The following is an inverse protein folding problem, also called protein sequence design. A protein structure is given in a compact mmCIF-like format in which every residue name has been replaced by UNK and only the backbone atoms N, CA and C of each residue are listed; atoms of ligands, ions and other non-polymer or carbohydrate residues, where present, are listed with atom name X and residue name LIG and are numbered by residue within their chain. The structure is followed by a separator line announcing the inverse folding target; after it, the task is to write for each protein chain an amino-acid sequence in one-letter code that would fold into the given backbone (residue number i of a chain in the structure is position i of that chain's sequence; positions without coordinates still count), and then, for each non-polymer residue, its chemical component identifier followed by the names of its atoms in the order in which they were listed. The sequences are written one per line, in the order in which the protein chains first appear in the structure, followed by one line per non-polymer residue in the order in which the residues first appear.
data_IF_295819465738
#
_entry.id   IF_295819465738
#
_cell.length_a   1.000
_cell.length_b   1.000
_cell.length_c   1.000
_cell.angle_alpha   90.00
_cell.angle_beta   90.00
_cell.angle_gamma   90.00
#
_symmetry.space_group_name_H-M   'P 1'
#
loop_
_entity.id
_entity.type
_entity.pdbx_description
1 polymer ?
#
# COMPACT_ATOMS: atom_id res chain seq x y z
N UNK A 1 -3.99 61.47 51.15
CA UNK A 1 -2.56 60.78 50.91
C UNK A 1 -2.25 59.33 50.41
N UNK A 2 -3.00 58.24 51.28
CA UNK A 2 -2.39 57.13 50.97
C UNK A 2 -3.48 56.23 50.07
N UNK A 3 -4.05 56.80 48.71
CA UNK A 3 -4.68 56.19 48.02
C UNK A 3 -4.03 56.51 46.62
N UNK A 4 -2.93 57.43 46.25
CA UNK A 4 -1.99 57.52 45.06
C UNK A 4 -1.22 57.01 44.92
N UNK A 5 -0.58 55.73 45.75
CA UNK A 5 0.58 55.12 46.28
C UNK A 5 0.37 53.58 45.33
N UNK A 6 -1.04 53.33 45.53
CA UNK A 6 -0.95 52.09 45.03
C UNK A 6 -1.72 51.68 44.09
N UNK A 7 -1.45 52.84 43.22
CA UNK A 7 -2.03 52.87 41.33
C UNK A 7 -0.64 53.02 40.86
N UNK A 8 0.71 53.48 41.31
CA UNK A 8 1.78 53.44 40.32
C UNK A 8 2.53 51.67 40.42
N UNK A 9 2.75 50.99 41.63
CA UNK A 9 2.92 49.76 41.42
C UNK A 9 1.77 49.15 40.75
N UNK A 10 0.92 48.83 40.71
CA UNK A 10 0.34 48.02 39.61
C UNK A 10 0.64 47.98 38.31
N UNK A 11 1.10 49.14 37.67
CA UNK A 11 1.62 49.53 35.92
C UNK A 11 3.10 49.19 35.99
N UNK A 12 3.65 48.81 36.76
CA UNK A 12 4.81 48.92 36.31
C UNK A 12 5.30 47.18 36.69
N UNK A 13 4.37 46.69 37.57
CA UNK A 13 4.66 44.92 37.11
C UNK A 13 4.08 43.90 35.86
N UNK A 14 3.01 45.14 35.40
CA UNK A 14 2.21 44.28 34.04
C UNK A 14 3.30 44.99 33.00
N UNK A 15 4.00 45.78 33.03
CA UNK A 15 5.20 46.30 31.94
C UNK A 15 6.31 45.24 32.15
N UNK A 16 6.75 44.85 33.30
CA UNK A 16 7.57 43.70 33.65
C UNK A 16 7.49 42.47 32.55
N UNK A 17 6.08 41.72 32.97
CA UNK A 17 6.06 40.23 32.55
C UNK A 17 5.40 40.54 31.07
N UNK A 18 4.90 41.32 30.39
CA UNK A 18 4.90 41.93 28.85
C UNK A 18 5.94 41.77 28.33
N UNK A 19 7.18 42.28 28.45
CA UNK A 19 8.56 42.55 28.14
C UNK A 19 9.01 40.48 28.01
N UNK A 20 8.83 40.15 29.43
CA UNK A 20 9.63 38.75 29.60
C UNK A 20 8.94 37.76 28.70
N UNK A 21 7.50 37.92 28.33
CA UNK A 21 6.49 36.69 27.44
C UNK A 21 7.07 37.16 25.98
N UNK A 22 7.57 38.42 25.69
CA UNK A 22 7.82 38.66 23.92
C UNK A 22 8.81 38.08 23.90
N UNK A 23 9.98 38.15 24.74
CA UNK A 23 11.21 37.84 24.37
C UNK A 23 11.22 36.13 24.92
N UNK A 24 10.76 35.28 25.66
CA UNK A 24 10.54 33.97 25.74
C UNK A 24 9.70 33.01 24.15
N UNK A 25 8.85 34.50 23.54
CA UNK A 25 8.11 33.50 22.45
C UNK A 25 8.88 33.85 21.15
N UNK A 26 10.27 35.08 21.13
CA UNK A 26 11.02 34.71 20.15
C UNK A 26 12.13 33.78 20.32
N UNK A 27 12.48 33.45 21.32
CA UNK A 27 13.87 32.28 21.60
C UNK A 27 12.82 31.04 21.10
N UNK A 28 11.51 30.54 20.82
CA UNK A 28 11.78 28.93 20.15
C UNK A 28 11.60 28.88 19.09
N UNK A 29 11.76 29.76 18.36
CA UNK A 29 12.41 29.76 16.91
C UNK A 29 13.13 29.47 16.31
N UNK A 30 14.50 28.96 16.96
CA UNK A 30 15.54 28.80 16.73
C UNK A 30 15.55 26.78 16.05
N UNK A 31 15.13 26.72 14.68
CA UNK A 31 15.70 25.87 13.79
C UNK A 31 15.36 24.18 14.80
N UNK A 32 14.42 23.51 13.95
CA UNK A 32 13.95 22.16 13.53
C UNK A 32 14.98 22.56 12.42
N UNK A 33 16.52 22.54 11.96
CA UNK A 33 16.77 22.07 11.01
C UNK A 33 16.65 20.61 11.34
N UNK A 34 15.81 20.42 9.94
CA UNK A 34 15.73 18.66 9.61
C UNK A 34 16.94 18.23 9.59
N UNK A 35 17.74 17.62 10.28
CA UNK A 35 18.76 16.90 9.89
C UNK A 35 18.45 15.83 8.90
N UNK A 36 19.15 16.26 7.49
CA UNK A 36 18.73 15.84 6.34
C UNK A 36 19.41 14.57 6.45
N UNK A 37 19.05 13.14 6.85
CA UNK A 37 19.37 12.20 6.85
C UNK A 37 19.87 12.21 5.55
N UNK A 38 21.17 11.68 5.57
CA UNK A 38 22.15 11.59 4.02
C UNK A 38 21.75 10.06 3.74
N UNK A 39 21.12 9.65 2.88
CA UNK A 39 20.44 8.03 3.23
C UNK A 39 22.10 7.81 1.89
N UNK A 40 22.53 6.91 2.22
CA UNK A 40 23.83 6.03 1.49
C UNK A 40 23.54 4.66 1.21
N UNK A 41 23.73 4.40 -0.27
CA UNK A 41 23.77 2.83 -0.72
C UNK A 41 24.81 2.15 0.42
N UNK A 42 24.33 0.87 0.49
CA UNK A 42 25.27 0.24 1.65
C UNK A 42 26.81 -0.15 0.55
N UNK A 43 27.72 0.56 0.71
CA UNK A 43 29.23 0.21 0.37
C UNK A 43 28.82 -1.28 -0.15
N UNK A 44 29.45 -2.40 0.83
CA UNK A 44 29.76 -3.24 1.30
C UNK A 44 28.66 -4.52 0.75
N UNK A 45 27.77 -3.88 0.52
CA UNK A 45 26.49 -4.52 -0.39
C UNK A 45 26.86 -4.75 -1.74
N UNK A 46 27.13 -3.49 -2.39
CA UNK A 46 27.47 -3.13 -3.61
C UNK A 46 28.70 -4.02 -3.92
N UNK A 47 29.88 -3.88 -3.61
CA UNK A 47 30.64 -4.91 -3.46
C UNK A 47 30.82 -6.56 -3.64
N UNK A 48 29.87 -6.68 -2.76
CA UNK A 48 29.70 -8.18 -3.21
C UNK A 48 29.15 -8.15 -4.52
N UNK A 49 28.44 -7.58 -5.62
CA UNK A 49 27.42 -7.72 -6.68
C UNK A 49 29.18 -8.12 -7.68
N UNK A 50 30.14 -7.91 -7.16
CA UNK A 50 30.76 -8.06 -8.58
C UNK A 50 31.96 -9.61 -7.74
N UNK A 51 31.37 -9.84 -6.85
CA UNK A 51 31.94 -11.25 -6.21
C UNK A 51 31.54 -12.28 -7.29
N UNK A 52 33.04 -13.39 -7.21
CA UNK A 52 32.98 -14.44 -8.07
C UNK A 52 32.19 -15.58 -7.63
N UNK A 53 32.11 -15.88 -6.64
CA UNK A 53 30.75 -16.96 -5.98
C UNK A 53 29.41 -16.09 -6.39
N UNK A 54 28.65 -16.64 -6.77
CA UNK A 54 27.42 -16.88 -6.93
C UNK A 54 26.34 -16.73 -5.75
N UNK A 55 26.75 -17.23 -4.78
CA UNK A 55 26.28 -17.18 -3.55
C UNK A 55 26.41 -15.78 -2.74
N UNK A 56 27.53 -15.18 -2.68
CA UNK A 56 27.73 -13.80 -2.59
C UNK A 56 27.16 -12.62 -3.59
N UNK A 57 26.92 -12.71 -4.74
CA UNK A 57 26.13 -12.07 -5.55
C UNK A 57 24.49 -12.25 -5.06
N UNK A 58 24.53 -13.74 -4.67
CA UNK A 58 22.31 -13.43 -4.72
C UNK A 58 22.28 -12.83 -3.42
N UNK A 59 23.24 -12.96 -1.94
CA UNK A 59 22.86 -12.44 -1.15
C UNK A 59 23.52 -11.17 -0.97
N UNK A 60 24.23 -10.22 -1.89
CA UNK A 60 24.46 -8.87 -2.02
C UNK A 60 23.07 -8.26 -2.71
N UNK A 61 22.34 -9.06 -3.94
CA UNK A 61 21.09 -8.40 -4.34
C UNK A 61 20.45 -8.26 -3.72
N UNK A 62 19.94 -9.22 -2.81
CA UNK A 62 19.24 -9.63 -1.90
C UNK A 62 18.92 -7.82 -0.92
N UNK A 63 19.75 -7.87 -0.11
CA UNK A 63 20.25 -7.23 0.87
C UNK A 63 20.14 -5.68 0.16
N UNK A 64 20.46 -5.90 -1.39
CA UNK A 64 20.36 -3.80 -1.45
C UNK A 64 18.76 -3.72 -1.68
N UNK A 65 18.28 -4.79 -2.43
CA UNK A 65 16.54 -4.66 -2.44
C UNK A 65 16.17 -4.61 -1.24
N UNK A 66 16.43 -5.19 -0.18
CA UNK A 66 16.00 -5.15 1.33
C UNK A 66 15.91 -3.65 1.28
N UNK A 67 17.03 -2.88 1.48
CA UNK A 67 17.62 -1.67 1.87
C UNK A 67 17.12 -0.67 1.26
N UNK A 68 16.83 -1.34 -0.38
CA UNK A 68 15.99 -0.07 -1.38
C UNK A 68 14.22 -0.11 -1.39
N UNK A 69 13.98 -1.44 -0.59
CA UNK A 69 12.71 -1.02 -0.48
C UNK A 69 12.10 -0.32 1.00
N UNK A 70 13.34 -0.35 2.24
CA UNK A 70 13.08 1.08 3.17
C UNK A 70 13.33 1.86 2.69
N UNK A 71 13.74 2.97 1.67
CA UNK A 71 14.35 3.86 1.30
C UNK A 71 13.85 4.10 -0.34
N UNK A 72 12.86 3.76 -0.52
CA UNK A 72 12.03 3.93 -1.96
C UNK A 72 12.04 5.17 -2.65
N UNK A 73 11.97 6.30 -1.97
CA UNK A 73 12.02 7.77 -2.71
C UNK A 73 13.41 8.56 -3.15
N UNK A 74 14.05 7.65 -2.93
CA UNK A 74 15.28 7.33 -3.10
C UNK A 74 16.37 6.57 -3.68
N UNK A 75 16.28 5.31 -3.41
CA UNK A 75 17.07 4.39 -4.22
C UNK A 75 17.10 4.25 -5.31
N UNK A 76 16.16 4.45 -6.40
CA UNK A 76 16.43 4.24 -7.60
C UNK A 76 17.24 5.36 -8.22
N UNK A 77 17.14 6.61 -7.71
CA UNK A 77 18.39 7.90 -7.95
C UNK A 77 19.75 7.15 -7.68
N UNK A 78 19.93 6.42 -6.16
CA UNK A 78 21.14 6.14 -5.99
C UNK A 78 21.56 4.80 -6.52
N UNK A 79 21.31 4.14 -6.66
CA UNK A 79 21.15 2.93 -7.74
C UNK A 79 21.68 3.10 -9.34
N UNK A 80 20.93 4.27 -9.76
CA UNK A 80 21.00 4.77 -11.18
C UNK A 80 22.64 5.48 -10.72
N UNK A 81 23.35 6.25 -10.22
CA UNK A 81 24.49 6.42 -10.11
C UNK A 81 25.60 5.63 -9.81
N UNK A 82 25.38 4.03 -9.04
CA UNK A 82 25.96 2.68 -8.66
C UNK A 82 25.98 2.43 -10.29
N UNK A 83 24.93 1.99 -11.01
CA UNK A 83 24.96 1.55 -12.25
C UNK A 83 25.81 2.17 -13.48
N UNK A 84 25.85 3.56 -13.09
CA UNK A 84 27.01 4.40 -14.04
C UNK A 84 28.25 4.46 -13.69
N UNK A 85 28.65 4.01 -12.25
CA UNK A 85 30.06 4.56 -11.89
C UNK A 85 30.86 2.97 -12.05
N UNK A 86 29.96 2.09 -11.34
CA UNK A 86 30.44 0.55 -11.89
C UNK A 86 30.57 0.24 -12.90
N UNK A 87 32.14 -0.55 -13.10
CA UNK A 87 32.56 -0.88 -14.12
C UNK A 87 32.47 -2.25 -14.40
N UNK A 88 32.27 -3.16 -13.62
CA UNK A 88 32.07 -4.14 -13.99
C UNK A 88 30.61 -4.62 -14.47
N UNK A 89 30.21 -5.11 -15.45
CA UNK A 89 29.49 -5.70 -15.65
C UNK A 89 27.80 -6.29 -15.48
N UNK A 90 28.62 -7.67 -14.49
CA UNK A 90 27.54 -7.98 -13.91
C UNK A 90 26.96 -7.08 -12.59
N UNK A 91 28.03 -6.39 -12.11
CA UNK A 91 27.36 -5.34 -11.09
C UNK A 91 26.48 -4.30 -11.00
N UNK A 92 26.97 -4.24 -13.09
CA UNK A 92 25.97 -3.14 -13.52
C UNK A 92 24.26 -3.83 -13.75
N UNK A 93 24.72 -4.80 -14.33
CA UNK A 93 23.39 -5.63 -14.52
C UNK A 93 22.59 -5.66 -13.54
N UNK A 94 22.77 -6.38 -12.27
CA UNK A 94 22.27 -6.29 -11.11
C UNK A 94 21.57 -5.33 -10.49
N UNK A 95 22.71 -3.83 -10.63
CA UNK A 95 22.02 -2.72 -9.91
C UNK A 95 20.90 -2.07 -10.72
N UNK A 96 21.19 -2.36 -12.24
CA UNK A 96 20.00 -1.61 -13.18
C UNK A 96 19.30 -2.59 -12.77
N UNK A 97 18.76 -4.15 -12.54
CA UNK A 97 17.48 -4.93 -12.29
C UNK A 97 17.13 -4.33 -10.91
N UNK A 98 17.69 -3.80 -9.92
CA UNK A 98 16.99 -3.68 -8.77
C UNK A 98 16.74 -2.00 -9.03
N UNK A 99 17.78 -1.46 -9.21
CA UNK A 99 17.03 -0.19 -10.14
C UNK A 99 15.86 0.23 -10.36
N UNK A 100 15.16 -0.60 -11.41
CA UNK A 100 14.05 -0.78 -12.50
C UNK A 100 13.19 -1.23 -11.43
N UNK A 101 13.73 -2.22 -10.53
CA UNK A 101 12.40 -2.64 -9.70
C UNK A 101 11.81 -1.57 -8.60
N UNK A 102 12.96 -1.23 -8.03
CA UNK A 102 12.17 -0.28 -7.49
C UNK A 102 11.54 1.46 -7.84
N UNK A 103 12.13 1.81 -9.00
CA UNK A 103 11.37 2.07 -10.04
C UNK A 103 9.75 2.26 -10.12
N UNK A 104 9.69 0.89 -10.53
CA UNK A 104 8.59 0.21 -10.89
C UNK A 104 7.44 0.53 -9.66
N UNK A 105 8.02 -0.12 -8.40
CA UNK A 105 7.02 -0.04 -7.03
C UNK A 105 6.80 1.31 -6.66
N UNK A 106 7.95 2.13 -7.10
CA UNK A 106 7.58 3.62 -6.63
C UNK A 106 6.32 4.12 -7.20
N UNK A 107 6.52 4.13 -8.91
CA UNK A 107 5.29 4.57 -9.50
C UNK A 107 4.36 4.10 -9.84
N UNK A 108 4.27 2.87 -9.75
CA UNK A 108 2.90 1.54 -9.99
C UNK A 108 2.88 0.74 -8.75
N UNK A 109 3.52 1.05 -7.62
CA UNK A 109 3.51 0.20 -6.49
C UNK A 109 3.87 -1.64 -6.63
N UNK A 110 3.84 -2.16 -5.71
CA UNK A 110 3.61 -3.37 -5.64
C UNK A 110 3.24 -4.54 -6.44
N UNK A 111 2.10 -3.85 -7.07
CA UNK A 111 1.46 -4.48 -7.58
C UNK A 111 -0.67 -4.76 -6.85
N UNK A 112 -1.31 -5.68 -7.45
CA UNK A 112 -2.51 -5.99 -6.91
C UNK A 112 -1.92 -6.80 -6.15
N UNK A 113 -3.10 -6.48 -4.48
CA UNK A 113 -3.32 -7.72 -3.73
C UNK A 113 -4.24 -8.67 -4.70
N UNK A 114 -3.95 -10.13 -3.94
CA UNK A 114 -4.54 -11.49 -4.59
C UNK A 114 -4.92 -12.53 -3.39
N UNK A 115 -5.75 -12.67 -3.44
CA UNK A 115 -6.40 -13.59 -2.38
C UNK A 115 -6.04 -15.38 -2.74
N UNK A 116 -6.62 -15.67 -3.97
CA UNK A 116 -6.62 -17.08 -4.70
C UNK A 116 -7.86 -18.00 -4.44
N UNK A 117 -8.85 -16.87 -4.66
CA UNK A 117 -9.80 -18.22 -4.94
C UNK A 117 -11.05 -17.74 -5.96
N UNK A 118 -11.66 -18.34 -6.62
CA UNK A 118 -12.71 -18.80 -7.18
C UNK A 118 -13.59 -18.27 -6.77
N UNK A 119 -14.94 -17.15 -7.28
CA UNK A 119 -16.00 -17.00 -6.60
C UNK A 119 -17.11 -16.52 -7.33
N UNK A 120 -18.71 -16.75 -6.76
CA UNK A 120 -19.33 -16.00 -7.12
C UNK A 120 -20.57 -15.36 -6.48
N UNK A 121 -21.45 -14.65 -6.67
CA UNK A 121 -22.39 -13.37 -5.64
C UNK A 121 -23.29 -15.01 -5.38
N UNK A 122 -23.71 -15.15 -4.25
CA UNK A 122 -25.02 -15.91 -3.85
C UNK A 122 -25.75 -14.65 -2.93
N UNK A 123 -27.20 -15.03 -2.85
CA UNK A 123 -28.41 -14.82 -1.84
C UNK A 123 -28.58 -15.50 -0.76
N UNK A 124 -28.00 -15.45 0.87
CA UNK A 124 -28.28 -16.02 1.71
C UNK A 124 -29.92 -16.01 1.79
N UNK A 125 -30.51 -17.53 2.46
CA UNK A 125 -31.95 -17.30 2.87
C UNK A 125 -32.43 -16.16 3.55
N UNK A 126 -33.63 -15.55 3.34
CA UNK A 126 -34.27 -15.11 4.32
C UNK A 126 -34.63 -15.48 5.67
N UNK A 127 -34.39 -14.78 6.95
CA UNK A 127 -34.09 -15.73 8.25
C UNK A 127 -35.75 -15.84 8.59
N UNK A 128 -35.54 -16.17 9.78
CA UNK A 128 -37.03 -16.65 9.96
C UNK A 128 -37.68 -15.59 10.54
N UNK A 129 -36.79 -14.53 11.17
CA UNK A 129 -37.37 -13.31 11.73
C UNK A 129 -37.47 -12.04 11.07
N UNK A 130 -38.07 -12.95 9.59
CA UNK A 130 -38.17 -11.51 8.53
C UNK A 130 -37.10 -10.57 7.85
N UNK A 131 -35.81 -11.19 8.44
CA UNK A 131 -35.04 -10.12 7.50
C UNK A 131 -34.88 -10.71 6.07
N UNK A 132 -34.50 -9.79 5.44
CA UNK A 132 -34.26 -9.45 3.88
C UNK A 132 -32.99 -10.48 3.78
N UNK A 133 -33.06 -11.47 2.77
CA UNK A 133 -32.06 -11.98 2.46
C UNK A 133 -30.77 -10.77 2.07
N UNK A 134 -29.58 -11.25 2.72
CA UNK A 134 -28.19 -11.09 2.52
C UNK A 134 -27.09 -11.61 1.54
N UNK A 135 -26.74 -10.55 0.59
CA UNK A 135 -26.05 -10.81 -0.31
C UNK A 135 -24.24 -11.33 0.33
N UNK A 136 -23.89 -12.42 -0.03
CA UNK A 136 -22.58 -12.94 0.21
C UNK A 136 -21.87 -13.33 -1.19
N UNK A 137 -19.91 -13.08 -1.03
CA UNK A 137 -19.42 -14.23 -2.13
C UNK A 137 -19.11 -15.20 -1.39
N UNK A 138 -19.90 -16.53 -2.80
CA UNK A 138 -19.24 -17.85 -2.19
C UNK A 138 -18.05 -17.91 -2.67
N UNK A 139 -17.29 -18.75 -1.95
CA UNK A 139 -15.71 -19.30 -2.48
C UNK A 139 -16.38 -20.59 -3.17
N UNK A 140 -16.34 -20.67 -4.67
CA UNK A 140 -15.91 -21.97 -5.48
C UNK A 140 -14.98 -22.54 -5.19
N UNK A 141 -13.55 -21.70 -5.23
CA UNK A 141 -12.67 -23.02 -5.61
C UNK A 141 -11.84 -22.11 -4.58
N UNK A 142 -10.67 -23.37 -4.10
CA UNK A 142 -9.55 -22.28 -3.63
C UNK A 142 -8.19 -22.65 -4.25
N UNK A 143 -7.58 -21.59 -4.42
CA UNK A 143 -6.15 -22.30 -5.46
C UNK A 143 -5.42 -22.82 -4.77
N UNK A 144 -4.37 -23.47 -5.23
CA UNK A 144 -3.29 -24.27 -4.58
C UNK A 144 -2.24 -23.14 -4.23
N UNK A 145 -1.22 -23.20 -3.32
CA UNK A 145 -0.35 -22.39 -2.98
C UNK A 145 -0.69 -20.40 -2.32
N UNK A 146 -1.73 -20.47 -2.43
CA UNK A 146 -2.11 -18.99 -2.21
C UNK A 146 -2.83 -18.90 -0.55
N UNK A 147 -2.91 -17.56 -0.34
CA UNK A 147 -3.45 -17.34 0.81
C UNK A 147 -4.20 -17.39 1.23
N UNK A 148 -5.09 -17.93 0.62
CA UNK A 148 -6.86 -18.19 1.09
C UNK A 148 -6.49 -19.66 1.35
N UNK A 149 -6.01 -20.24 0.75
CA UNK A 149 -4.96 -22.24 1.51
C UNK A 149 -4.65 -21.96 2.54
N UNK A 150 -3.82 -21.41 2.57
CA UNK A 150 -2.70 -20.95 4.28
C UNK A 150 -4.06 -21.16 5.39
N UNK A 151 -4.50 -19.89 4.87
CA UNK A 151 -5.56 -19.64 6.71
C UNK A 151 -6.94 -20.70 6.13
N UNK A 152 -7.25 -21.55 5.27
CA UNK A 152 -7.78 -23.30 5.50
C UNK A 152 -8.86 -22.27 5.17
N UNK A 153 -9.28 -21.14 3.65
CA UNK A 153 -10.64 -21.15 3.56
C UNK A 153 -10.87 -22.32 2.35
N UNK A 154 -12.04 -22.51 2.26
CA UNK A 154 -12.80 -23.85 1.81
C UNK A 154 -14.06 -23.59 0.79
N UNK A 155 -13.85 -24.11 -0.52
CA UNK A 155 -15.42 -24.27 -1.34
C UNK A 155 -16.35 -24.33 0.01
N UNK A 156 -17.84 -23.48 -0.50
CA UNK A 156 -18.70 -23.36 0.23
C UNK A 156 -18.86 -22.27 1.16
N UNK A 157 -17.79 -21.40 1.86
CA UNK A 157 -17.30 -20.55 2.74
C UNK A 157 -17.96 -19.61 1.70
N UNK A 158 -18.77 -18.73 2.80
CA UNK A 158 -19.64 -17.43 2.24
C UNK A 158 -19.33 -16.28 2.49
N UNK A 159 -18.39 -15.38 1.93
CA UNK A 159 -17.95 -13.96 2.63
C UNK A 159 -18.96 -13.07 2.54
N UNK A 160 -18.89 -12.57 3.77
CA UNK A 160 -20.19 -11.41 4.45
C UNK A 160 -19.51 -10.01 4.24
N UNK A 161 -18.45 -9.97 4.91
CA UNK A 161 -17.41 -8.64 5.03
C UNK A 161 -16.20 -8.71 4.84
N UNK A 162 -15.53 -8.20 4.66
CA UNK A 162 -14.00 -7.92 3.91
C UNK A 162 -13.28 -6.50 4.75
N UNK A 163 -12.60 -6.49 6.05
CA UNK A 163 -12.57 -5.25 6.70
C UNK A 163 -13.49 -4.56 7.50
N UNK A 164 -13.69 -3.25 6.93
CA UNK A 164 -15.21 -2.68 7.20
C UNK A 164 -16.66 -2.54 6.04
N UNK A 165 -15.73 -3.58 4.53
CA UNK A 165 -16.78 -3.47 3.60
C UNK A 165 -17.36 -4.12 3.78
N UNK A 166 -18.96 -3.97 4.39
CA UNK A 166 -20.01 -5.07 4.35
C UNK A 166 -20.55 -4.71 2.78
N UNK A 167 -20.60 -6.36 2.29
CA UNK A 167 -20.94 -7.02 0.96
C UNK A 167 -22.56 -7.23 1.03
N UNK A 168 -22.75 -7.43 1.96
CA UNK A 168 -24.80 -7.52 2.08
C UNK A 168 -25.30 -6.50 1.65
N UNK A 169 -25.20 -5.14 1.67
CA UNK A 169 -25.62 -4.17 0.98
C UNK A 169 -25.39 -4.05 -0.58
N UNK A 170 -26.48 -3.79 -1.11
CA UNK A 170 -26.67 -3.37 -2.42
C UNK A 170 -26.72 -1.57 -2.18
N UNK A 171 -25.43 -1.20 -2.87
CA UNK A 171 -25.88 0.38 -2.81
C UNK A 171 -27.27 1.07 -3.07
N UNK A 172 -27.60 1.72 -2.05
CA UNK A 172 -28.44 2.69 -2.65
C UNK A 172 -28.78 3.68 -3.32
N UNK A 173 -27.88 3.49 -3.96
CA UNK A 173 -27.69 4.84 -5.14
C UNK A 173 -27.80 4.52 -6.77
N UNK A 174 -28.68 3.62 -6.41
CA UNK A 174 -29.62 2.88 -7.80
C UNK A 174 -30.77 3.55 -7.95
N UNK A 175 -30.77 4.75 -8.24
CA UNK A 175 -32.16 5.46 -8.89
C UNK A 175 -32.96 5.02 -9.08
N UNK A 176 -33.94 4.59 -8.33
CA UNK A 176 -35.17 4.23 -8.27
C UNK A 176 -35.83 3.34 -9.30
N UNK A 177 -35.24 2.33 -9.90
CA UNK A 177 -35.41 1.60 -11.10
C UNK A 177 -35.57 0.50 -10.80
N UNK A 178 -37.00 -0.10 -10.17
CA UNK A 178 -37.64 -1.31 -10.25
C UNK A 178 -37.55 -2.63 -11.76
N UNK A 179 -36.75 -3.35 -11.29
CA UNK A 179 -35.88 -4.16 -12.15
C UNK A 179 -36.80 -5.28 -11.65
N UNK A 180 -37.53 -6.09 -12.77
CA UNK A 180 -37.99 -7.53 -11.92
C UNK A 180 -37.40 -8.05 -11.59
N UNK A 181 -37.89 -8.78 -10.28
CA UNK A 181 -37.34 -9.66 -9.60
C UNK A 181 -35.67 -10.66 -9.21
N UNK A 182 -36.20 -11.24 -10.75
CA UNK A 182 -35.07 -12.16 -11.27
C UNK A 182 -33.43 -11.45 -11.85
N UNK A 183 -33.70 -10.20 -12.57
CA UNK A 183 -32.69 -9.19 -13.25
C UNK A 183 -32.00 -8.55 -11.55
N UNK A 184 -32.95 -8.42 -11.11
CA UNK A 184 -32.31 -7.70 -9.65
C UNK A 184 -31.38 -8.03 -9.04
N UNK A 185 -31.91 -9.76 -8.94
CA UNK A 185 -31.25 -10.42 -7.81
C UNK A 185 -29.55 -10.61 -9.14
N UNK A 186 -29.55 -11.24 -10.32
CA UNK A 186 -27.99 -11.37 -11.06
C UNK A 186 -27.65 -10.32 -10.87
N UNK A 187 -27.84 -9.15 -10.87
CA UNK A 187 -27.35 -7.72 -10.77
C UNK A 187 -26.60 -7.56 -9.34
N UNK A 188 -27.24 -7.52 -8.44
CA UNK A 188 -27.26 -7.12 -6.83
C UNK A 188 -25.94 -8.39 -6.80
N UNK A 189 -25.52 -9.84 -6.95
CA UNK A 189 -25.07 -11.12 -6.78
C UNK A 189 -23.36 -10.40 -7.90
N UNK A 190 -23.58 -10.25 -8.62
CA UNK A 190 -22.44 -9.11 -9.61
C UNK A 190 -21.77 -7.99 -8.56
N UNK A 191 -22.37 -7.12 -8.48
CA UNK A 191 -22.10 -6.09 -7.63
C UNK A 191 -21.23 -6.80 -6.29
N UNK A 192 -21.71 -7.69 -5.28
CA UNK A 192 -21.40 -8.26 -4.15
C UNK A 192 -19.72 -8.94 -4.93
N UNK A 193 -19.61 -9.38 -5.78
CA UNK A 193 -18.69 -9.85 -6.37
C UNK A 193 -17.33 -8.94 -6.69
N UNK A 194 -17.55 -7.92 -7.25
CA UNK A 194 -16.85 -6.98 -8.05
C UNK A 194 -16.11 -5.80 -6.66
N UNK A 195 -17.45 -5.71 -5.96
CA UNK A 195 -16.82 -4.86 -4.30
C UNK A 195 -15.90 -5.52 -3.88
N UNK A 196 -16.14 -6.92 -3.56
CA UNK A 196 -14.98 -7.93 -3.11
C UNK A 196 -13.74 -7.68 -3.83
N UNK A 197 -13.60 -7.90 -4.95
CA UNK A 197 -12.68 -8.22 -6.24
C UNK A 197 -11.74 -6.83 -6.20
N UNK A 198 -12.54 -5.72 -6.55
CA UNK A 198 -12.00 -4.11 -6.34
C UNK A 198 -11.40 -3.89 -4.96
N UNK A 199 -11.81 -4.17 -3.87
CA UNK A 199 -11.50 -4.45 -2.68
C UNK A 199 -10.14 -4.79 -2.13
N UNK A 200 -9.96 -6.31 -2.73
CA UNK A 200 -8.61 -6.71 -2.76
C UNK A 200 -7.86 -6.28 -3.32
N UNK A 201 -7.99 -5.96 -4.77
CA UNK A 201 -7.49 -5.31 -5.66
C UNK A 201 -7.04 -4.40 -5.15
N UNK A 202 -7.61 -3.28 -4.58
CA UNK A 202 -7.07 -2.21 -4.53
C UNK A 202 -5.87 -2.25 -3.15
N UNK A 203 -5.65 -3.41 -2.44
CA UNK A 203 -4.69 -3.74 -1.45
C UNK A 203 -3.27 -3.96 -2.35
N UNK A 204 -1.95 -3.78 -1.42
CA UNK A 204 -0.94 -4.00 -1.63
C UNK A 204 -0.73 -5.78 -1.49
N UNK A 205 0.42 -6.18 -1.96
CA UNK A 205 0.77 -7.32 -1.82
C UNK A 205 1.20 -7.57 0.07
N UNK A 206 1.00 -8.25 0.66
CA UNK A 206 1.03 -8.72 2.40
C UNK A 206 0.41 -7.74 3.09
N UNK A 207 -0.19 -6.90 2.71
CA UNK A 207 -0.87 -6.10 3.53
C UNK A 207 -2.06 -7.09 4.08
N UNK A 208 -2.86 -7.02 5.07
CA UNK A 208 -3.57 -7.98 6.31
C UNK A 208 -4.77 -7.49 5.66
N UNK A 209 -5.93 -8.32 5.39
CA UNK A 209 -7.36 -8.15 5.35
C UNK A 209 -7.80 -9.13 6.75
N UNK A 210 -8.95 -8.57 7.03
CA UNK A 210 -9.94 -9.55 7.99
C UNK A 210 -11.18 -9.73 7.19
N UNK A 211 -11.34 -11.46 6.80
CA UNK A 211 -12.29 -11.98 6.13
C UNK A 211 -13.74 -12.57 7.09
N UNK A 212 -14.52 -12.02 7.32
CA UNK A 212 -15.78 -12.71 7.95
C UNK A 212 -16.97 -13.57 6.92
N UNK A 213 -16.50 -14.67 7.55
CA UNK A 213 -17.19 -15.71 6.55
C UNK A 213 -18.49 -16.67 7.65
N UNK A 214 -19.44 -16.98 6.51
CA UNK A 214 -20.38 -17.99 6.94
C UNK A 214 -19.78 -19.15 6.32
N UNK A 215 -19.91 -20.33 7.36
CA UNK A 215 -19.17 -21.89 7.28
C UNK A 215 -20.28 -22.46 7.51
N UNK A 216 -21.47 -23.41 6.98
CA UNK A 216 -22.71 -23.91 7.62
C UNK A 216 -23.04 -22.41 8.30
N UNK A 217 -23.53 -22.82 9.18
CA UNK A 217 -24.12 -21.94 10.40
C UNK A 217 -23.37 -21.13 11.35
N UNK A 218 -21.86 -21.20 11.14
CA UNK A 218 -20.99 -21.29 12.03
C UNK A 218 -20.37 -19.31 11.29
N UNK A 219 -20.29 -18.58 12.23
CA UNK A 219 -19.50 -17.10 11.78
C UNK A 219 -18.26 -17.33 12.04
N UNK A 220 -17.50 -16.88 11.11
CA UNK A 220 -15.78 -17.69 11.33
C UNK A 220 -15.07 -16.39 10.90
N UNK A 221 -14.17 -15.60 11.48
CA UNK A 221 -12.93 -14.43 11.02
C UNK A 221 -11.98 -15.30 10.94
N UNK A 222 -11.07 -14.80 9.71
CA UNK A 222 -10.03 -15.13 8.99
C UNK A 222 -9.41 -14.22 8.85
N UNK A 223 -7.89 -13.10 9.47
CA UNK A 223 -7.08 -12.25 8.66
C UNK A 223 -5.85 -13.07 7.59
N UNK A 224 -6.08 -12.33 6.38
CA UNK A 224 -5.04 -13.13 5.48
C UNK A 224 -4.08 -12.24 4.99
N UNK A 225 -3.02 -12.52 4.76
CA UNK A 225 -1.97 -11.55 4.24
C UNK A 225 -2.32 -11.70 2.31
N UNK A 226 -2.07 -10.85 2.14
CA UNK A 226 -2.73 -10.64 0.55
C UNK A 226 -1.30 -11.29 -0.16
N UNK A 227 -1.07 -11.57 -0.87
CA UNK A 227 -0.01 -12.09 -1.83
C UNK A 227 -0.27 -11.26 -3.18
N UNK A 228 1.01 -11.16 -3.71
CA UNK A 228 0.85 -10.05 -5.43
C UNK A 228 0.03 -10.97 -6.25
N UNK A 229 -0.47 -10.57 -7.16
CA UNK A 229 -1.22 -11.09 -8.71
C UNK A 229 -0.42 -11.91 -9.23
N UNK A 230 -0.04 -12.29 -9.50
CA UNK A 230 0.43 -13.20 -10.74
C UNK A 230 0.38 -12.55 -12.08
N UNK A 231 1.59 -11.86 -12.48
CA UNK A 231 1.37 -11.32 -13.97
C UNK A 231 0.52 -12.17 -14.89
N UNK A 232 0.90 -13.54 -14.94
CA UNK A 232 0.44 -14.13 -15.81
C UNK A 232 -1.05 -14.44 -16.27
N UNK A 233 -1.77 -13.98 -15.16
CA UNK A 233 -3.26 -14.44 -14.80
C UNK A 233 -3.63 -12.53 -14.38
N UNK A 234 -2.75 -11.31 -14.63
CA UNK A 234 -3.26 -10.49 -14.54
C UNK A 234 -3.95 -9.30 -16.05
N UNK A 235 -5.08 -9.37 -16.50
CA UNK A 235 -5.68 -9.11 -18.15
C UNK A 235 -4.71 -7.49 -18.21
N UNK A 236 -4.40 -6.72 -17.31
CA UNK A 236 -4.10 -5.49 -17.34
C UNK A 236 -2.53 -5.65 -17.17
N UNK A 237 -1.82 -6.52 -17.45
CA UNK A 237 -0.13 -6.73 -16.75
C UNK A 237 0.54 -6.28 -18.19
N UNK A 238 0.09 -6.32 -19.71
CA UNK A 238 1.05 -5.72 -20.72
C UNK A 238 0.88 -4.32 -20.74
N UNK A 239 -0.32 -3.75 -20.73
CA UNK A 239 -0.37 -2.46 -20.58
C UNK A 239 0.47 -1.72 -19.45
N UNK A 240 0.53 -2.19 -17.93
CA UNK A 240 1.22 -1.82 -16.98
C UNK A 240 2.67 -2.14 -17.26
N UNK A 241 3.27 -2.73 -18.13
CA UNK A 241 4.40 -2.66 -18.62
C UNK A 241 5.10 -1.89 -19.32
N UNK A 242 4.16 -1.81 -20.81
CA UNK A 242 4.67 -0.68 -21.46
C UNK A 242 4.14 1.10 -21.28
N UNK A 243 3.38 0.99 -19.91
CA UNK A 243 3.23 2.03 -19.11
C UNK A 243 4.55 2.07 -18.65
N UNK A 244 4.52 1.49 -17.51
CA UNK A 244 5.96 1.43 -17.08
C UNK A 244 7.41 1.81 -18.07
N UNK A 245 7.86 1.00 -19.30
CA UNK A 245 8.91 1.43 -20.01
C UNK A 245 8.62 2.71 -20.46
N UNK A 246 7.61 3.35 -21.00
CA UNK A 246 7.42 4.88 -21.29
C UNK A 246 7.95 5.87 -20.24
N UNK A 247 7.41 5.35 -18.85
CA UNK A 247 8.01 5.99 -17.64
C UNK A 247 9.60 5.61 -17.28
N UNK A 248 9.95 4.50 -17.56
CA UNK A 248 11.13 4.71 -17.29
C UNK A 248 12.20 5.45 -18.34
N UNK A 249 12.02 5.01 -19.76
CA UNK A 249 12.39 5.94 -20.21
C UNK A 249 12.27 7.17 -20.53
N UNK A 250 11.59 8.28 -19.93
CA UNK A 250 11.73 9.44 -19.34
C UNK A 250 11.87 9.84 -18.13
N UNK A 251 12.10 8.75 -17.41
CA UNK A 251 13.22 9.09 -16.11
C UNK A 251 14.66 9.24 -16.48
N UNK A 252 15.02 7.75 -16.95
CA UNK A 252 16.57 7.54 -17.40
C UNK A 252 17.05 9.35 -18.42
N UNK A 253 16.33 9.45 -19.10
CA UNK A 253 16.24 11.00 -19.79
C UNK A 253 16.84 12.05 -18.80
N UNK A 254 15.74 12.03 -18.27
CA UNK A 254 15.74 13.22 -16.67
C UNK A 254 17.17 12.87 -16.11
N UNK A 255 17.70 11.87 -15.84
CA UNK A 255 18.46 11.24 -15.08
C UNK A 255 20.06 11.64 -15.60
N UNK A 256 20.09 11.42 -17.25
CA UNK A 256 21.23 12.12 -17.94
C UNK A 256 21.41 13.80 -18.15
N UNK A 257 19.95 14.36 -17.99
CA UNK A 257 20.28 15.74 -17.61
C UNK A 257 20.46 16.24 -16.27
N UNK A 258 20.87 15.33 -15.55
CA UNK A 258 21.07 15.98 -13.99
C UNK A 258 19.96 16.88 -13.80
N UNK A 259 18.90 16.81 -14.29
CA UNK A 259 17.33 17.63 -13.75
C UNK A 259 16.72 17.18 -12.30
N UNK A 260 17.08 15.88 -11.81
CA UNK A 260 16.43 15.28 -10.69
C UNK A 260 17.26 15.31 -9.60
N UNK A 261 18.79 15.85 -9.82
CA UNK A 261 19.88 15.61 -8.80
C UNK A 261 20.48 16.81 -7.97
N UNK A 262 19.25 17.90 -8.37
CA UNK A 262 19.56 19.22 -7.73
C UNK A 262 18.92 19.26 -6.81
#
# INVERSE_FOLDING_TARGET
IRMLHRIKTMRFKSLIFSVFSVTLMMSVNLSVVAEVEYIELPAVQLEKLSSDDFEVRERGVIAIRKWSEQNLTSSPELLYKAWRQNDDPEAKARCYGVMREMLKIREFGKGKGFLGIQMSGVMLPVKPDGQAGQQAVSVLVVLPNTPAQKVGLRGGDMILRVDKLDLSSADEDFNGQKFGGRQLNQFALSQAVEKFSNYIKSKQPEDKVTLHLLRGDKRVAKEVALMRLDPAIDPNHEKTEEEFEVCLSKWLKQMELGTILK
#
